data_IF_917839357590
#
_entry.id   IF_917839357590
#
_cell.length_a   1.000
_cell.length_b   1.000
_cell.length_c   1.000
_cell.angle_alpha   90.00
_cell.angle_beta   90.00
_cell.angle_gamma   90.00
#
_symmetry.space_group_name_H-M   'P 1'
#
loop_
_entity.id
_entity.type
_entity.pdbx_description
1 polymer ?
#
# COMPACT_ATOMS: atom_id res chain seq x y z
N UNK A 1 -14.84 13.67 9.95
CA UNK A 1 -14.26 13.71 11.02
C UNK A 1 -12.44 14.27 11.01
N UNK A 2 -12.00 15.89 11.53
CA UNK A 2 -11.22 15.98 10.88
C UNK A 2 -9.85 15.74 11.96
N UNK A 3 -9.46 14.99 12.00
CA UNK A 3 -8.39 14.01 12.63
C UNK A 3 -7.09 15.32 12.80
N UNK A 4 -7.08 15.73 14.46
CA UNK A 4 -6.09 16.51 14.81
C UNK A 4 -5.11 16.23 15.17
N UNK A 5 -4.98 14.84 15.71
CA UNK A 5 -3.18 14.32 15.97
C UNK A 5 -2.82 13.63 14.68
N UNK A 6 -1.87 14.48 13.98
CA UNK A 6 -1.39 14.04 12.99
C UNK A 6 -0.27 12.35 13.16
N UNK A 7 -0.19 11.94 14.55
CA UNK A 7 0.23 10.47 15.20
C UNK A 7 -0.51 9.61 14.37
N UNK A 8 -1.80 9.99 14.45
CA UNK A 8 -3.22 8.98 13.97
C UNK A 8 -3.08 8.33 12.63
N UNK A 9 -2.92 7.20 12.35
CA UNK A 9 -2.38 6.71 10.91
C UNK A 9 -3.75 6.10 10.43
N UNK A 10 -4.20 5.22 11.39
CA UNK A 10 -5.68 4.40 10.64
C UNK A 10 -6.39 4.21 12.20
N UNK A 11 -7.23 3.02 12.18
CA UNK A 11 -8.60 3.14 13.04
C UNK A 11 -8.94 1.87 13.17
N UNK A 12 -9.20 1.21 14.46
CA UNK A 12 -9.52 -0.25 14.32
C UNK A 12 -11.21 0.15 14.91
N UNK A 13 -12.00 -0.09 13.80
CA UNK A 13 -13.73 0.18 14.15
C UNK A 13 -14.02 -1.00 13.89
N UNK A 14 -14.93 -1.07 14.99
CA UNK A 14 -15.40 -2.62 14.98
C UNK A 14 -15.05 -4.00 15.20
N UNK A 15 -13.48 -3.61 15.75
CA UNK A 15 -12.80 -5.23 15.40
C UNK A 15 -11.77 -5.15 14.21
N UNK A 16 -12.26 -4.26 13.21
CA UNK A 16 -11.26 -4.32 11.77
C UNK A 16 -10.55 -2.77 11.50
N UNK A 17 -9.47 -3.36 11.13
CA UNK A 17 -8.54 -2.28 10.35
C UNK A 17 -9.13 -1.63 9.52
N UNK A 18 -8.79 -0.36 9.33
CA UNK A 18 -9.33 1.16 8.52
C UNK A 18 -8.91 2.26 8.65
N UNK A 19 -8.64 2.51 7.04
CA UNK A 19 -7.82 3.80 6.45
C UNK A 19 -8.09 4.79 7.90
N UNK A 20 -7.38 6.36 7.37
CA UNK A 20 -7.83 7.39 8.17
C UNK A 20 -8.82 7.89 7.24
N UNK A 21 -9.41 7.60 6.36
CA UNK A 21 -10.20 8.11 5.58
C UNK A 21 -11.36 7.34 5.47
N UNK A 22 -11.65 6.24 5.88
CA UNK A 22 -12.55 4.92 5.92
C UNK A 22 -13.85 5.25 7.00
N UNK A 23 -13.91 6.02 8.18
CA UNK A 23 -14.85 5.74 8.93
C UNK A 23 -15.96 6.31 8.53
N UNK A 24 -17.07 5.30 8.75
CA UNK A 24 -18.38 5.83 8.24
C UNK A 24 -18.80 7.47 8.65
N UNK A 25 -19.65 8.05 7.84
CA UNK A 25 -20.09 9.17 8.12
C UNK A 25 -20.56 9.53 9.56
N UNK A 26 -21.18 8.29 10.42
CA UNK A 26 -22.24 8.18 11.37
C UNK A 26 -21.60 7.33 11.90
N UNK A 27 -20.42 7.15 12.41
CA UNK A 27 -19.54 5.69 12.72
C UNK A 27 -20.16 6.78 14.72
N UNK A 28 -20.31 5.41 15.27
CA UNK A 28 -19.72 5.61 16.88
C UNK A 28 -18.48 6.14 17.27
N UNK A 29 -18.12 6.74 18.63
CA UNK A 29 -17.02 7.32 18.86
C UNK A 29 -16.78 6.12 20.14
N UNK A 30 -17.56 5.62 20.34
CA UNK A 30 -17.66 3.90 21.32
C UNK A 30 -16.69 3.14 20.05
N UNK A 31 -17.15 2.74 19.50
CA UNK A 31 -16.58 1.92 18.25
C UNK A 31 -15.38 2.16 17.58
N UNK A 32 -14.43 3.38 18.20
CA UNK A 32 -13.41 3.45 17.60
C UNK A 32 -11.76 3.46 18.65
N UNK A 33 -11.55 2.86 17.82
CA UNK A 33 -9.83 2.74 18.70
C UNK A 33 -8.87 3.51 17.98
N UNK A 34 -7.77 4.90 17.69
CA UNK A 34 -7.57 5.19 16.98
C UNK A 34 -5.56 4.53 17.01
N UNK A 35 -5.03 4.26 15.93
CA UNK A 35 -3.86 3.72 15.95
C UNK A 35 -2.82 4.64 15.64
N UNK A 36 -1.62 4.77 16.17
CA UNK A 36 -0.60 5.51 16.01
C UNK A 36 0.70 4.84 15.60
N UNK A 37 1.54 5.61 14.88
CA UNK A 37 2.38 5.39 14.04
C UNK A 37 3.76 4.77 15.38
N UNK A 38 3.46 4.68 16.47
CA UNK A 38 4.04 4.35 17.19
C UNK A 38 3.52 2.77 18.03
N UNK A 39 2.57 2.50 17.83
CA UNK A 39 2.35 1.23 17.89
C UNK A 39 2.86 0.10 17.21
N UNK A 40 3.00 -1.18 17.57
CA UNK A 40 2.93 -1.94 16.56
C UNK A 40 2.38 -2.35 15.21
N UNK A 41 1.06 -2.14 15.24
CA UNK A 41 0.11 -2.52 14.14
C UNK A 41 0.64 -0.89 13.52
N UNK A 42 0.45 0.28 13.75
CA UNK A 42 1.21 1.26 13.09
C UNK A 42 2.22 1.04 12.63
N UNK A 43 3.54 0.65 12.90
CA UNK A 43 4.68 0.24 11.86
C UNK A 43 4.13 -0.49 10.97
N UNK A 44 3.65 -1.98 11.24
CA UNK A 44 2.94 -2.73 10.33
C UNK A 44 2.48 -1.74 9.22
N UNK A 45 1.49 -0.56 9.17
CA UNK A 45 0.61 0.40 8.25
C UNK A 45 1.70 1.01 7.86
N UNK A 46 2.35 1.53 8.32
CA UNK A 46 3.95 2.45 7.80
C UNK A 46 4.90 1.64 6.77
N UNK A 47 5.24 0.68 7.39
CA UNK A 47 6.09 -0.41 6.72
C UNK A 47 5.66 -0.66 5.16
N UNK A 48 3.91 -1.37 5.39
CA UNK A 48 3.32 -1.58 4.16
C UNK A 48 3.06 -0.55 3.25
N UNK A 49 3.20 1.11 3.75
CA UNK A 49 2.86 1.81 2.92
C UNK A 49 4.13 2.52 2.63
N UNK A 50 5.24 2.13 2.61
CA UNK A 50 6.23 2.08 2.52
C UNK A 50 6.85 0.78 1.15
N UNK A 51 6.24 0.23 1.26
CA UNK A 51 6.53 -1.12 0.03
C UNK A 51 5.77 -0.35 -1.31
N UNK A 52 5.07 0.43 -0.70
CA UNK A 52 4.10 1.05 -2.07
C UNK A 52 4.50 1.98 -3.21
N UNK A 53 5.42 2.74 -2.15
CA UNK A 53 6.30 3.77 -2.03
C UNK A 53 6.98 3.28 -3.23
N UNK A 54 8.13 2.19 -2.41
CA UNK A 54 9.26 1.46 -3.74
C UNK A 54 8.37 1.35 -4.68
N UNK A 55 7.79 0.45 -4.64
CA UNK A 55 6.83 0.18 -6.37
C UNK A 55 6.68 1.08 -6.49
N UNK A 56 6.10 2.27 -6.43
CA UNK A 56 6.03 3.57 -6.85
C UNK A 56 6.77 3.98 -8.10
N UNK A 57 8.31 3.90 -7.44
CA UNK A 57 9.59 4.48 -7.32
C UNK A 57 10.01 3.50 -8.15
N UNK A 58 9.52 2.04 -8.39
CA UNK A 58 10.46 0.88 -9.38
C UNK A 58 9.89 1.52 -10.69
N UNK A 59 8.67 1.58 -10.82
CA UNK A 59 7.41 2.15 -11.52
C UNK A 59 8.10 2.76 -12.48
N UNK A 60 8.47 4.40 -11.79
CA UNK A 60 8.57 5.37 -12.36
C UNK A 60 10.18 5.21 -12.80
N UNK A 61 11.00 4.55 -11.97
CA UNK A 61 12.43 4.43 -13.11
C UNK A 61 12.69 3.38 -13.98
N UNK A 62 11.61 1.93 -13.82
CA UNK A 62 12.01 1.20 -14.69
C UNK A 62 10.39 0.53 -15.16
N UNK A 63 10.04 1.45 -16.18
CA UNK A 63 8.37 1.27 -16.34
C UNK A 63 7.99 0.01 -16.81
N UNK A 64 8.37 -0.95 -17.50
CA UNK A 64 8.26 -1.88 -17.92
C UNK A 64 8.27 -3.20 -16.66
N UNK A 65 8.73 -2.79 -15.38
CA UNK A 65 8.48 -3.75 -13.73
C UNK A 65 7.17 -4.21 -14.13
N UNK A 66 6.92 -5.62 -13.60
CA UNK A 66 5.72 -6.23 -13.11
C UNK A 66 5.81 -5.95 -11.72
N UNK A 67 4.65 -5.94 -11.47
CA UNK A 67 4.77 -5.57 -9.29
C UNK A 67 4.30 -7.26 -8.92
N UNK A 68 4.61 -7.94 -7.90
CA UNK A 68 3.60 -9.32 -7.38
C UNK A 68 3.51 -9.29 -6.01
N UNK A 69 4.47 -9.11 -5.21
CA UNK A 69 3.93 -9.67 -3.60
C UNK A 69 4.53 -8.21 -3.00
N UNK A 70 4.18 -7.66 -2.06
CA UNK A 70 5.01 -6.81 -1.09
C UNK A 70 4.64 -6.23 0.25
N UNK A 71 4.98 -7.55 1.16
CA UNK A 71 4.56 -7.33 2.28
C UNK A 71 5.27 -6.93 3.06
N UNK A 72 4.81 -6.27 4.23
CA UNK A 72 5.68 -5.38 5.44
C UNK A 72 5.60 -6.92 6.41
N UNK A 73 6.61 -6.79 6.82
CA UNK A 73 7.41 -7.81 8.26
C UNK A 73 7.54 -6.79 9.41
N UNK A 74 8.00 -7.67 10.03
CA UNK A 74 8.46 -7.44 11.88
C UNK A 74 9.60 -6.56 11.87
N UNK A 75 10.39 -7.03 10.78
CA UNK A 75 11.79 -5.88 11.10
C UNK A 75 11.47 -4.72 9.57
N UNK A 76 10.76 -4.45 8.43
CA UNK A 76 10.56 -3.42 7.57
C UNK A 76 9.75 -4.09 6.60
N UNK A 77 10.35 -4.06 5.54
CA UNK A 77 8.89 -4.59 3.78
C UNK A 77 10.10 -5.28 3.49
N UNK A 78 9.44 -5.91 2.12
CA UNK A 78 10.32 -6.15 0.80
C UNK A 78 8.91 -6.38 0.10
N UNK A 79 9.62 -6.64 -1.18
CA UNK A 79 8.54 -6.58 -2.88
C UNK A 79 9.16 -7.08 -4.08
N UNK A 80 8.52 -8.00 -4.20
CA UNK A 80 8.94 -8.86 -5.81
C UNK A 80 8.70 -8.16 -6.92
N UNK A 81 9.61 -8.27 -7.79
CA UNK A 81 9.40 -7.52 -9.20
C UNK A 81 9.68 -8.75 -10.25
N UNK A 82 9.54 -8.42 -11.21
CA UNK A 82 9.33 -8.78 -12.81
C UNK A 82 10.07 -7.85 -13.41
N UNK A 83 11.66 -7.60 -13.17
CA UNK A 83 12.35 -6.76 -13.82
C UNK A 83 13.32 -7.61 -15.09
N UNK A 84 13.34 -6.91 -16.14
CA UNK A 84 14.13 -7.79 -17.12
C UNK A 84 15.83 -7.88 -16.79
N UNK A 85 15.91 -6.95 -15.67
CA UNK A 85 17.50 -7.60 -15.78
C UNK A 85 17.94 -7.21 -13.93
N UNK A 86 18.98 -7.78 -13.51
CA UNK A 86 19.23 -8.03 -12.22
C UNK A 86 19.86 -6.69 -11.91
N UNK A 87 18.67 -5.86 -10.68
CA UNK A 87 19.30 -5.00 -9.83
C UNK A 87 20.79 -4.51 -9.26
N UNK A 88 21.48 -3.37 -9.22
CA UNK A 88 22.72 -3.17 -8.78
C UNK A 88 22.44 -2.61 -7.98
N UNK A 89 23.44 -2.04 -6.88
CA UNK A 89 23.73 -1.18 -5.81
C UNK A 89 23.46 0.03 -6.17
N UNK A 90 23.65 0.50 -7.72
CA UNK A 90 23.36 1.72 -7.95
C UNK A 90 21.71 2.11 -7.98
N UNK A 91 21.13 0.94 -8.53
CA UNK A 91 20.09 0.96 -8.81
C UNK A 91 19.39 0.96 -7.52
N UNK A 92 19.88 0.48 -6.63
CA UNK A 92 19.12 0.24 -5.05
C UNK A 92 19.17 2.06 -4.49
N UNK A 93 20.12 2.47 -4.63
CA UNK A 93 20.53 3.73 -4.01
C UNK A 93 19.49 4.82 -5.27
N UNK A 94 19.30 4.62 -6.26
CA UNK A 94 18.38 5.15 -7.18
C UNK A 94 16.55 5.33 -6.99
N UNK A 95 16.51 3.94 -6.13
CA UNK A 95 15.24 3.62 -5.60
C UNK A 95 15.20 4.54 -4.38
N UNK A 96 16.09 4.48 -3.55
CA UNK A 96 16.13 5.17 -2.43
C UNK A 96 15.55 6.29 -2.70
N UNK A 97 16.51 7.31 -3.53
CA UNK A 97 16.44 8.42 -3.77
C UNK A 97 14.74 9.14 -3.97
N UNK A 98 14.63 7.83 -5.35
CA UNK A 98 12.98 8.04 -5.96
C UNK A 98 12.27 8.25 -4.79
N UNK A 99 11.81 7.00 -3.53
CA UNK A 99 10.94 7.14 -2.74
C UNK A 99 11.01 8.52 -1.98
N UNK A 100 12.49 8.80 -1.42
CA UNK A 100 12.52 10.60 -0.68
C UNK A 100 11.91 11.48 -1.53
N UNK A 101 11.73 11.42 -3.10
CA UNK A 101 11.20 12.70 -3.38
C UNK A 101 9.44 12.26 -3.68
N UNK A 102 9.19 11.40 -3.63
CA UNK A 102 7.65 10.38 -3.96
C UNK A 102 7.28 10.61 -2.48
N UNK A 103 7.96 10.55 -1.24
CA UNK A 103 7.29 10.98 -0.14
C UNK A 103 7.09 12.60 0.53
N UNK A 104 7.98 13.19 0.16
CA UNK A 104 8.19 15.03 -0.11
C UNK A 104 6.86 15.59 -1.16
N UNK A 105 6.77 14.75 -2.17
CA UNK A 105 5.73 15.21 -2.81
C UNK A 105 3.98 15.61 -1.97
N UNK A 106 4.48 14.55 -0.47
CA UNK A 106 3.05 14.41 0.44
C UNK A 106 1.77 14.22 -0.72
N UNK A 107 1.39 13.57 -1.71
CA UNK A 107 0.23 12.92 -2.26
C UNK A 107 -0.51 12.12 -1.74
N UNK A 108 -1.89 12.06 -1.58
CA UNK A 108 -2.77 11.25 -0.67
C UNK A 108 -2.71 9.75 -1.18
N UNK A 109 -2.69 8.73 0.09
CA UNK A 109 -3.50 7.52 -0.64
C UNK A 109 -5.17 7.21 -0.38
N UNK A 110 -5.38 6.99 -1.86
CA UNK A 110 -6.86 7.49 -1.80
C UNK A 110 -6.93 5.73 -2.39
N UNK A 111 -7.62 5.02 -1.26
CA UNK A 111 -8.77 3.88 -1.28
C UNK A 111 -9.59 3.99 -2.15
N UNK A 112 -9.76 3.47 -2.96
CA UNK A 112 -11.29 3.27 -4.05
C UNK A 112 -11.69 1.57 -4.01
N UNK A 113 -13.21 1.29 -3.51
CA UNK A 113 -13.43 0.19 -3.32
C UNK A 113 -14.61 -0.09 -5.15
N UNK A 114 -13.82 -0.60 -5.94
CA UNK A 114 -14.33 -1.56 -7.30
C UNK A 114 -15.03 -2.21 -6.97
N UNK A 115 -16.81 -1.83 -7.34
CA UNK A 115 -17.31 -2.49 -7.16
C UNK A 115 -17.68 -3.97 -8.35
N UNK A 116 -17.16 -5.04 -7.80
CA UNK A 116 -17.65 -6.19 -9.03
C UNK A 116 -17.28 -6.22 -10.26
N UNK A 117 -16.80 -5.22 -11.11
CA UNK A 117 -16.65 -5.27 -12.59
C UNK A 117 -14.95 -5.46 -12.51
N UNK A 118 -14.46 -5.90 -11.30
CA UNK A 118 -13.27 -6.35 -11.01
C UNK A 118 -13.07 -7.84 -11.30
N UNK A 119 -13.76 -8.36 -11.91
CA UNK A 119 -14.05 -9.73 -12.51
C UNK A 119 -14.02 -9.79 -13.95
N UNK A 120 -14.20 -8.70 -14.52
CA UNK A 120 -14.33 -8.51 -16.05
C UNK A 120 -12.93 -8.29 -16.67
N UNK A 121 -12.02 -6.95 -15.41
CA UNK A 121 -10.25 -6.78 -15.20
C UNK A 121 -9.54 -8.16 -15.08
N UNK A 122 -9.93 -9.15 -14.10
CA UNK A 122 -9.02 -10.14 -13.62
C UNK A 122 -9.38 -11.10 -14.90
N UNK A 123 -10.84 -11.70 -15.32
CA UNK A 123 -10.76 -12.38 -16.32
C UNK A 123 -10.13 -12.10 -17.79
N UNK A 124 -10.00 -10.32 -17.75
CA UNK A 124 -9.08 -10.25 -18.85
C UNK A 124 -7.78 -9.87 -18.82
N UNK A 125 -7.16 -10.00 -17.90
CA UNK A 125 -5.61 -10.31 -17.34
C UNK A 125 -5.39 -11.43 -17.64
N UNK A 126 -6.29 -12.34 -16.92
CA UNK A 126 -5.87 -13.91 -16.84
C UNK A 126 -6.13 -14.52 -18.30
N UNK A 127 -6.74 -13.90 -18.86
CA UNK A 127 -6.71 -14.38 -20.12
C UNK A 127 -5.26 -13.95 -21.43
N UNK A 128 -4.91 -12.95 -20.89
CA UNK A 128 -3.74 -12.25 -21.43
C UNK A 128 -2.48 -12.57 -20.38
N UNK A 129 -2.71 -13.26 -19.73
CA UNK A 129 -1.34 -13.45 -18.94
C UNK A 129 -1.28 -14.89 -18.52
N UNK A 130 -2.30 -15.97 -18.58
CA UNK A 130 -2.58 -17.31 -18.29
C UNK A 130 -2.63 -17.28 -16.61
N UNK A 131 -2.14 -16.70 -15.47
CA UNK A 131 -1.87 -16.66 -14.17
C UNK A 131 -3.15 -16.17 -13.72
N UNK A 132 -4.19 -17.24 -12.92
CA UNK A 132 -5.34 -17.29 -12.23
C UNK A 132 -5.22 -16.62 -10.70
N UNK A 133 -5.85 -15.53 -10.91
CA UNK A 133 -5.91 -14.60 -9.57
C UNK A 133 -7.08 -14.82 -8.51
N UNK A 134 -6.77 -15.93 -7.58
CA UNK A 134 -7.57 -16.63 -6.34
C UNK A 134 -8.16 -15.73 -5.62
N UNK A 135 -7.14 -14.27 -4.82
CA UNK A 135 -7.63 -13.51 -3.97
C UNK A 135 -7.08 -11.92 -3.99
N UNK A 136 -8.12 -10.92 -4.30
CA UNK A 136 -7.42 -10.07 -4.56
C UNK A 136 -7.61 -9.29 -3.03
N UNK A 137 -6.81 -9.38 -1.79
CA UNK A 137 -6.85 -8.26 -0.72
C UNK A 137 -6.02 -7.09 -0.81
N UNK A 138 -6.49 -5.96 -1.37
CA UNK A 138 -6.30 -4.61 -1.08
C UNK A 138 -6.37 -4.58 -0.10
N UNK A 139 -5.45 -4.75 1.07
CA UNK A 139 -5.69 -4.36 2.71
C UNK A 139 -5.64 -2.62 2.25
#
# INVERSE_FOLDING_TARGET
MKIKDKNIIGFRYKGRLVGVNELPPMADDSDIEPITYSSEEGKMILRHSAAHVMAHAVKELFPNTKLAIGPATEEGFYYDFDIDRTLTPDDLTSIESKMRELVKKNSPFIRKELKKELNSLISKWEKITGIKINEIRIK
#
